data_IF_813153641533
#
_entry.id   IF_813153641533
#
_cell.length_a   1.000
_cell.length_b   1.000
_cell.length_c   1.000
_cell.angle_alpha   90.00
_cell.angle_beta   90.00
_cell.angle_gamma   90.00
#
_symmetry.space_group_name_H-M   'P 1'
#
loop_
_entity.id
_entity.type
_entity.pdbx_description
1 polymer ?
#
# COMPACT_ATOMS: atom_id res chain seq x y z
N UNK A 1 25.31 -24.02 17.14
CA UNK A 1 26.20 -23.00 17.21
C UNK A 1 25.49 -21.81 17.71
N UNK A 2 26.54 -20.52 18.06
CA UNK A 2 25.66 -19.43 18.48
C UNK A 2 25.26 -18.58 17.40
N UNK A 3 23.38 -17.67 18.10
CA UNK A 3 23.38 -17.01 17.25
C UNK A 3 23.99 -15.44 17.14
N UNK A 4 24.19 -14.82 15.95
CA UNK A 4 24.80 -13.46 16.26
C UNK A 4 23.96 -12.33 15.46
N UNK A 5 23.68 -11.57 15.99
CA UNK A 5 22.83 -10.39 15.44
C UNK A 5 23.39 -9.34 15.87
N UNK A 6 23.74 -8.34 14.60
CA UNK A 6 24.15 -7.27 14.25
C UNK A 6 23.54 -6.14 14.13
N UNK A 7 23.14 -5.25 14.86
CA UNK A 7 22.49 -3.71 14.61
C UNK A 7 23.88 -2.88 14.46
N UNK A 8 23.49 -2.25 12.81
CA UNK A 8 25.09 -1.34 12.48
C UNK A 8 24.03 -0.13 11.78
N UNK A 9 24.28 0.61 11.35
CA UNK A 9 24.00 1.58 10.65
C UNK A 9 25.23 1.57 8.85
N UNK A 10 24.58 2.63 8.19
CA UNK A 10 25.83 2.38 7.37
C UNK A 10 27.13 3.09 7.26
N UNK A 11 28.17 1.70 6.42
CA UNK A 11 29.16 2.35 6.60
C UNK A 11 30.23 2.32 5.63
N UNK A 12 31.44 3.12 5.40
CA UNK A 12 31.97 3.41 4.13
C UNK A 12 32.90 2.18 3.94
N UNK A 13 32.75 0.93 4.83
CA UNK A 13 33.43 -0.36 3.83
C UNK A 13 32.24 -1.01 3.00
N UNK A 14 31.43 -1.29 3.66
CA UNK A 14 29.95 -1.95 3.09
C UNK A 14 28.93 -0.98 2.06
N UNK A 15 28.74 0.13 2.80
CA UNK A 15 28.02 1.18 1.77
C UNK A 15 28.40 2.35 1.31
N UNK A 16 30.01 3.03 1.14
CA UNK A 16 30.32 3.77 0.78
C UNK A 16 30.07 4.79 1.29
N UNK A 17 29.80 5.26 2.58
CA UNK A 17 29.17 5.62 3.37
C UNK A 17 29.88 6.69 4.48
N UNK A 18 30.36 7.61 4.33
CA UNK A 18 31.04 8.96 5.50
C UNK A 18 30.58 10.05 5.24
N UNK A 19 30.43 10.85 6.52
CA UNK A 19 30.24 12.50 6.21
C UNK A 19 31.47 12.81 6.99
N UNK A 20 31.64 13.86 6.81
CA UNK A 20 32.94 14.86 6.77
C UNK A 20 32.41 15.85 8.20
N UNK A 21 32.99 16.26 9.60
CA UNK A 21 32.16 16.86 10.41
C UNK A 21 33.86 17.73 10.75
N UNK A 22 33.30 18.93 10.51
CA UNK A 22 34.17 20.32 10.68
C UNK A 22 34.10 20.55 12.44
N UNK A 23 35.46 21.22 12.88
CA UNK A 23 35.14 21.56 14.64
C UNK A 23 34.11 22.04 15.19
N UNK A 24 33.58 21.35 16.35
CA UNK A 24 32.26 21.81 16.37
C UNK A 24 30.63 21.73 15.67
N UNK A 25 30.63 20.62 14.70
CA UNK A 25 29.81 20.03 14.23
C UNK A 25 29.23 19.21 14.74
N UNK A 26 28.07 18.58 14.78
CA UNK A 26 27.42 16.78 14.74
C UNK A 26 27.06 16.51 14.52
N UNK A 27 26.79 15.31 14.40
CA UNK A 27 26.09 14.51 13.04
C UNK A 27 24.62 13.70 14.23
N UNK A 28 23.66 13.92 14.00
CA UNK A 28 22.91 12.74 14.40
C UNK A 28 22.39 11.77 13.29
N UNK A 29 21.92 10.25 13.74
CA UNK A 29 21.52 9.13 13.00
C UNK A 29 20.66 9.33 13.10
N UNK A 30 19.72 8.69 11.51
CA UNK A 30 18.33 8.40 11.46
C UNK A 30 17.93 7.66 12.68
N UNK A 31 16.35 7.95 13.19
CA UNK A 31 16.38 7.37 14.37
C UNK A 31 15.79 5.78 14.15
N UNK A 32 16.46 4.54 14.97
CA UNK A 32 15.54 3.61 14.94
C UNK A 32 14.43 2.94 16.05
N UNK A 33 13.74 2.68 15.92
CA UNK A 33 12.77 1.93 16.80
C UNK A 33 13.55 0.30 17.20
N UNK A 34 13.28 -0.82 18.42
CA UNK A 34 13.28 -1.90 18.58
C UNK A 34 12.18 -2.06 19.61
N UNK A 35 12.14 -3.11 19.31
CA UNK A 35 10.70 -3.65 20.61
C UNK A 35 11.17 -5.35 21.11
N UNK A 36 11.60 -5.31 22.81
CA UNK A 36 11.86 -6.63 23.28
C UNK A 36 10.48 -6.82 24.20
N UNK A 37 9.99 -8.17 24.03
CA UNK A 37 9.09 -8.56 24.53
C UNK A 37 9.00 -9.89 25.19
N UNK A 38 8.28 -9.98 25.84
CA UNK A 38 8.03 -11.25 26.43
C UNK A 38 7.40 -12.25 25.68
N UNK A 39 7.74 -13.60 25.30
CA UNK A 39 6.71 -14.04 24.21
C UNK A 39 7.34 -14.16 23.14
N UNK A 40 6.86 -14.71 22.27
CA UNK A 40 6.90 -14.94 20.64
C UNK A 40 6.38 -14.02 19.76
N UNK A 41 6.45 -14.40 18.49
CA UNK A 41 6.07 -13.57 17.18
C UNK A 41 4.72 -12.49 17.97
N UNK A 42 3.60 -13.23 18.39
CA UNK A 42 2.89 -12.03 18.32
C UNK A 42 2.58 -10.77 19.17
N UNK A 43 3.44 -11.33 20.47
CA UNK A 43 3.88 -9.62 21.36
C UNK A 43 4.45 -8.89 20.48
N UNK A 44 5.53 -9.60 19.84
CA UNK A 44 6.48 -8.67 19.11
C UNK A 44 5.46 -7.48 17.96
N UNK A 45 4.87 -8.30 17.43
CA UNK A 45 3.93 -7.72 16.19
C UNK A 45 3.04 -6.68 16.97
N UNK A 46 2.55 -6.79 18.00
CA UNK A 46 1.67 -6.18 18.81
C UNK A 46 2.79 -4.85 19.26
N UNK A 47 3.26 -5.18 19.54
CA UNK A 47 4.76 -4.26 20.18
C UNK A 47 4.98 -3.17 19.49
N UNK A 48 5.38 -3.58 17.96
CA UNK A 48 5.64 -2.89 16.86
C UNK A 48 4.21 -2.24 16.32
N UNK A 49 3.32 -2.91 16.22
CA UNK A 49 1.98 -1.79 15.44
C UNK A 49 1.88 -0.76 16.50
N UNK A 50 1.81 -1.08 18.10
CA UNK A 50 1.63 -0.02 18.97
C UNK A 50 2.45 1.13 18.70
N UNK A 51 3.69 0.99 18.84
CA UNK A 51 4.58 1.76 18.22
C UNK A 51 4.86 2.38 17.06
N UNK A 52 4.13 1.94 15.95
CA UNK A 52 3.96 2.63 14.46
C UNK A 52 3.02 3.63 14.70
N UNK A 53 2.01 2.85 15.19
CA UNK A 53 0.96 4.21 15.52
C UNK A 53 1.07 5.62 16.27
N UNK A 54 2.26 5.01 17.23
CA UNK A 54 2.29 6.27 18.32
C UNK A 54 3.21 7.26 17.18
N UNK A 55 4.14 6.80 15.97
CA UNK A 55 5.16 7.65 15.59
C UNK A 55 4.64 7.89 14.31
N UNK A 56 3.80 7.73 13.66
CA UNK A 56 3.19 8.52 12.42
C UNK A 56 2.34 9.56 12.37
N UNK A 57 2.75 10.31 11.39
CA UNK A 57 1.67 11.70 11.34
C UNK A 57 0.19 11.02 11.68
N UNK A 58 -0.87 11.77 12.45
CA UNK A 58 -2.10 11.68 11.99
C UNK A 58 -2.62 11.74 10.93
N UNK A 59 -3.27 11.51 10.43
CA UNK A 59 -4.50 11.76 9.05
C UNK A 59 -5.53 11.19 9.29
N UNK A 60 -6.96 11.88 8.40
CA UNK A 60 -8.20 11.45 8.47
C UNK A 60 -8.35 10.31 7.78
N UNK A 61 -7.67 9.62 6.77
CA UNK A 61 -7.97 8.61 6.08
C UNK A 61 -7.61 7.39 7.36
N UNK A 62 -6.46 7.66 8.10
CA UNK A 62 -6.44 6.83 9.27
C UNK A 62 -7.79 6.81 10.30
N UNK A 63 -8.71 7.30 10.48
CA UNK A 63 -9.51 7.53 10.75
C UNK A 63 -10.80 6.73 10.81
N UNK A 64 -10.83 6.71 8.98
CA UNK A 64 -12.09 6.56 8.36
C UNK A 64 -12.00 5.27 7.35
N UNK A 65 -10.38 4.72 7.18
CA UNK A 65 -9.80 3.76 6.21
C UNK A 65 -11.18 3.55 5.28
N UNK A 66 -10.87 4.42 4.15
CA UNK A 66 -11.50 4.42 3.58
C UNK A 66 -11.21 3.30 2.03
N UNK A 67 -12.26 2.60 1.72
CA UNK A 67 -11.99 1.62 0.79
C UNK A 67 -11.70 2.35 -1.20
N UNK A 68 -10.78 1.70 -1.71
CA UNK A 68 -10.18 2.20 -2.66
C UNK A 68 -10.56 1.50 -4.16
N UNK A 69 -10.44 2.31 -4.71
CA UNK A 69 -10.70 1.67 -6.35
C UNK A 69 -9.17 2.35 -7.34
N UNK A 70 -8.84 1.48 -8.06
CA UNK A 70 -7.41 1.62 -8.64
C UNK A 70 -7.74 1.25 -9.55
N UNK A 71 -7.45 1.67 -11.09
CA UNK A 71 -7.61 0.89 -12.59
C UNK A 71 -6.66 0.18 -13.28
N UNK A 72 -5.60 0.17 -12.21
CA UNK A 72 -4.08 -0.43 -13.18
C UNK A 72 -3.75 -2.58 -13.36
N UNK A 73 -4.30 -2.54 -11.80
CA UNK A 73 -4.00 -4.14 -11.52
C UNK A 73 -4.62 -4.89 -12.39
N UNK A 74 -4.99 -5.74 -13.42
CA UNK A 74 -6.32 -6.95 -13.49
C UNK A 74 -7.48 -6.06 -14.26
N UNK A 75 -7.18 -5.05 -14.39
CA UNK A 75 -8.01 -3.68 -15.04
C UNK A 75 -7.40 -2.92 -16.14
N UNK A 76 -7.00 -1.81 -16.51
CA UNK A 76 -6.61 -1.40 -17.75
C UNK A 76 -5.08 -1.22 -17.77
N UNK A 77 -4.01 -1.57 -16.67
CA UNK A 77 -2.92 -1.93 -17.08
C UNK A 77 -2.13 -0.68 -17.75
N UNK A 78 -2.69 0.18 -17.21
CA UNK A 78 -1.87 1.95 -18.09
C UNK A 78 -1.98 2.21 -19.04
N UNK A 79 -3.60 1.71 -19.76
CA UNK A 79 -4.23 2.12 -20.93
C UNK A 79 -5.80 2.87 -20.43
N UNK A 80 -5.86 3.98 -19.91
CA UNK A 80 -6.68 5.03 -18.92
C UNK A 80 -7.44 5.77 -20.68
N UNK A 81 -8.80 5.73 -20.28
CA UNK A 81 -9.66 6.86 -21.34
C UNK A 81 -10.00 7.40 -20.63
N UNK A 82 -11.13 8.50 -20.92
CA UNK A 82 -12.44 8.84 -20.53
C UNK A 82 -13.31 7.90 -20.77
N UNK A 83 -13.36 7.43 -21.70
CA UNK A 83 -14.85 6.41 -22.12
C UNK A 83 -14.65 5.30 -21.02
N UNK A 84 -13.59 4.47 -21.05
CA UNK A 84 -13.24 3.52 -19.81
C UNK A 84 -13.31 4.39 -18.71
N UNK A 85 -12.98 5.07 -18.30
CA UNK A 85 -13.05 5.84 -17.08
C UNK A 85 -14.12 6.13 -16.31
N UNK A 86 -15.22 6.66 -17.02
CA UNK A 86 -16.72 7.07 -16.46
C UNK A 86 -17.21 5.69 -16.10
N UNK A 87 -17.09 4.70 -17.07
CA UNK A 87 -18.31 3.68 -16.68
C UNK A 87 -17.36 2.73 -15.69
N UNK A 88 -16.09 2.72 -15.36
CA UNK A 88 -15.46 2.22 -14.37
C UNK A 88 -15.53 2.67 -12.78
N UNK A 89 -15.51 4.42 -13.17
CA UNK A 89 -16.17 5.09 -11.65
C UNK A 89 -17.46 5.11 -11.61
N UNK A 90 -17.91 4.81 -12.65
CA UNK A 90 -19.97 4.42 -12.13
C UNK A 90 -19.77 2.97 -11.36
N UNK A 91 -19.27 2.07 -11.90
CA UNK A 91 -19.21 0.89 -10.81
C UNK A 91 -18.64 0.37 -9.61
N UNK A 92 -17.37 1.62 -10.27
CA UNK A 92 -16.96 1.77 -8.43
C UNK A 92 -17.46 2.62 -7.42
N UNK A 93 -18.11 3.52 -7.32
CA UNK A 93 -19.15 4.09 -6.53
C UNK A 93 -20.33 2.72 -6.46
N UNK A 94 -21.35 2.12 -7.21
CA UNK A 94 -22.18 1.48 -7.44
C UNK A 94 -21.51 -0.10 -6.16
N UNK A 95 -20.26 -0.32 -6.20
CA UNK A 95 -19.53 -1.01 -5.07
C UNK A 95 -19.53 -0.37 -3.75
N UNK A 96 -19.79 0.49 -3.51
CA UNK A 96 -19.44 1.40 -2.94
C UNK A 96 -17.81 2.20 -2.22
N UNK A 97 -17.45 1.85 -3.22
CA UNK A 97 -15.69 2.34 -2.96
C UNK A 97 -16.10 3.94 -2.39
N UNK A 98 -14.81 4.51 -1.76
CA UNK A 98 -14.99 5.77 -1.41
C UNK A 98 -13.28 6.64 -1.95
N UNK A 99 -12.70 5.99 -2.36
CA UNK A 99 -11.52 6.69 -3.45
C UNK A 99 -11.42 6.20 -4.77
N UNK A 100 -11.22 6.59 -5.79
CA UNK A 100 -11.27 6.06 -6.97
C UNK A 100 -9.39 6.62 -7.74
N UNK A 101 -8.72 5.55 -7.79
CA UNK A 101 -7.30 5.82 -8.20
C UNK A 101 -7.18 5.80 -9.83
N UNK A 102 -6.99 7.08 -10.38
CA UNK A 102 -6.60 6.51 -12.09
C UNK A 102 -5.08 6.39 -11.82
N UNK A 103 -4.65 5.41 -11.95
CA UNK A 103 -2.52 4.88 -11.76
C UNK A 103 -2.26 5.10 -13.28
N UNK A 104 -1.03 4.86 -13.62
CA UNK A 104 -0.19 4.81 -14.59
C UNK A 104 -0.63 5.11 -15.63
N UNK A 105 0.08 6.12 -16.93
CA UNK A 105 -0.51 6.04 -18.18
C UNK A 105 -1.69 7.41 -18.49
N UNK A 106 -2.36 7.92 -17.50
CA UNK A 106 -2.77 9.58 -17.70
C UNK A 106 -2.39 10.43 -18.35
N UNK A 107 -1.06 9.95 -18.34
CA UNK A 107 0.05 11.38 -18.96
C UNK A 107 0.92 11.53 -19.82
N UNK A 108 0.36 10.71 -20.58
CA UNK A 108 1.36 10.09 -22.50
C UNK A 108 -0.16 9.07 -22.76
N UNK A 109 0.29 9.20 -24.22
CA UNK A 109 -0.75 8.32 -25.21
C UNK A 109 -0.19 7.01 -25.71
N UNK A 110 0.81 7.27 -25.34
CA UNK A 110 1.63 5.96 -25.77
C UNK A 110 2.27 5.07 -24.11
N UNK A 111 2.96 4.48 -24.61
CA UNK A 111 3.50 3.36 -23.32
C UNK A 111 4.15 4.44 -22.40
N UNK A 112 3.59 4.24 -21.22
CA UNK A 112 3.88 5.35 -20.30
C UNK A 112 5.06 5.44 -19.41
N UNK A 113 5.94 4.44 -19.43
CA UNK A 113 7.35 4.21 -18.64
C UNK A 113 7.96 5.24 -18.37
N UNK A 114 9.05 5.13 -19.83
CA UNK A 114 9.65 6.44 -20.16
C UNK A 114 9.67 7.69 -20.41
N UNK A 115 8.11 8.14 -19.91
CA UNK A 115 7.96 9.81 -20.51
C UNK A 115 7.45 9.99 -19.56
N UNK A 116 7.10 9.58 -17.92
CA UNK A 116 6.79 10.42 -16.76
C UNK A 116 7.75 11.47 -16.22
N UNK A 117 7.04 12.64 -16.14
CA UNK A 117 7.73 13.48 -15.27
C UNK A 117 7.35 15.13 -15.34
N UNK A 118 6.48 15.23 -16.80
CA UNK A 118 5.51 16.45 -16.97
C UNK A 118 4.55 16.57 -16.00
N UNK A 119 3.39 15.40 -15.88
CA UNK A 119 2.38 15.29 -15.18
C UNK A 119 1.76 16.00 -16.06
N UNK A 120 1.24 15.79 -17.07
CA UNK A 120 -0.04 17.00 -17.93
C UNK A 120 -0.48 15.62 -18.62
N UNK A 121 -1.88 16.13 -18.92
CA UNK A 121 -2.68 15.23 -19.37
C UNK A 121 -2.67 14.48 -20.67
N UNK A 122 -2.28 13.43 -21.04
CA UNK A 122 -2.62 12.79 -22.82
C UNK A 122 -3.80 13.54 -23.00
N UNK A 123 -3.58 13.96 -24.25
CA UNK A 123 -4.90 14.80 -24.88
C UNK A 123 -5.45 13.57 -26.04
N UNK A 124 -5.11 12.36 -26.54
CA UNK A 124 -5.67 11.73 -27.02
C UNK A 124 -6.22 10.51 -26.34
N UNK A 125 -5.89 11.04 -24.97
CA UNK A 125 -6.76 9.95 -23.95
C UNK A 125 -7.69 10.37 -23.52
N UNK A 126 -7.78 11.80 -22.55
CA UNK A 126 -8.53 12.83 -22.08
C UNK A 126 -8.84 14.02 -23.42
N UNK A 127 -9.59 13.66 -24.68
CA UNK A 127 -10.14 14.78 -25.50
C UNK A 127 -10.64 15.90 -25.10
N UNK A 128 -11.42 15.82 -24.27
CA UNK A 128 -11.88 17.06 -23.10
C UNK A 128 -11.03 17.64 -21.58
N UNK A 129 -9.99 17.25 -21.85
CA UNK A 129 -9.33 17.12 -20.20
C UNK A 129 -9.74 16.18 -19.41
N UNK A 130 -8.68 16.28 -18.36
CA UNK A 130 -9.15 14.55 -17.56
C UNK A 130 -9.22 15.75 -16.28
N UNK A 131 -9.94 16.99 -16.28
CA UNK A 131 -10.98 17.18 -15.46
C UNK A 131 -12.64 16.84 -15.36
N UNK A 132 -13.16 16.00 -16.57
CA UNK A 132 -14.29 15.44 -17.05
C UNK A 132 -13.84 14.36 -15.98
N UNK A 133 -13.05 13.28 -15.99
CA UNK A 133 -12.71 12.59 -15.28
C UNK A 133 -13.10 12.52 -13.68
N UNK A 134 -12.02 13.34 -13.37
CA UNK A 134 -11.90 14.20 -12.26
C UNK A 134 -13.64 14.57 -11.75
N UNK A 135 -14.33 15.43 -11.95
CA UNK A 135 -15.59 15.67 -11.94
C UNK A 135 -16.65 14.95 -11.88
N UNK A 136 -16.93 13.81 -12.53
CA UNK A 136 -17.33 12.83 -12.57
C UNK A 136 -17.43 11.66 -11.65
N UNK A 137 -16.29 11.31 -11.48
CA UNK A 137 -15.67 10.70 -9.59
C UNK A 137 -16.83 11.81 -8.71
N UNK A 138 -16.16 12.51 -8.84
CA UNK A 138 -16.69 13.81 -7.20
C UNK A 138 -18.36 13.27 -7.45
N UNK A 139 -18.67 13.75 -8.09
CA UNK A 139 -20.16 13.40 -9.18
C UNK A 139 -20.72 12.43 -8.53
N UNK A 140 -20.24 11.09 -8.23
CA UNK A 140 -20.45 9.96 -8.17
C UNK A 140 -20.48 9.44 -6.79
N UNK A 141 -19.31 10.99 -5.67
CA UNK A 141 -19.40 10.90 -4.30
C UNK A 141 -18.21 10.17 -4.19
N UNK A 142 -17.16 9.92 -4.65
CA UNK A 142 -15.71 9.28 -4.84
C UNK A 142 -14.43 10.74 -4.85
N UNK A 143 -13.50 10.63 -3.88
CA UNK A 143 -12.53 11.07 -3.53
C UNK A 143 -11.69 10.82 -4.89
N UNK A 144 -11.41 11.88 -5.35
CA UNK A 144 -10.45 11.51 -6.80
C UNK A 144 -8.76 11.15 -6.56
N UNK A 145 -8.24 10.35 -7.19
CA UNK A 145 -6.85 10.07 -6.98
C UNK A 145 -6.00 10.15 -8.00
N UNK A 146 -4.93 10.47 -8.19
CA UNK A 146 -3.55 10.15 -9.34
C UNK A 146 -2.14 9.41 -8.74
N UNK A 147 -1.82 8.81 -9.99
CA UNK A 147 -0.33 8.02 -10.16
C UNK A 147 0.29 8.95 -9.93
N UNK A 148 1.55 8.84 -9.60
CA UNK A 148 2.24 9.80 -9.83
C UNK A 148 3.66 8.88 -9.15
N UNK A 149 5.06 9.49 -9.87
CA UNK A 149 6.13 9.12 -9.98
C UNK A 149 7.11 10.30 -9.91
N UNK A 150 6.86 11.03 -8.41
CA UNK A 150 7.60 12.04 -8.41
C UNK A 150 9.31 12.79 -7.94
N UNK A 151 9.40 11.64 -7.51
CA UNK A 151 11.33 11.66 -7.89
C UNK A 151 11.77 11.01 -9.34
N UNK A 152 11.18 10.60 -10.07
CA UNK A 152 11.70 10.50 -11.45
C UNK A 152 11.71 11.56 -12.40
N UNK A 153 11.99 11.29 -13.75
CA UNK A 153 11.92 11.64 -15.24
C UNK A 153 12.31 10.68 -16.09
N UNK A 154 11.53 10.41 -17.34
CA UNK A 154 12.04 9.24 -17.92
C UNK A 154 12.62 10.16 -19.25
N UNK A 155 13.21 8.83 -19.44
CA UNK A 155 14.27 9.59 -20.59
C UNK A 155 13.95 10.07 -21.39
N UNK A 156 12.77 9.84 -22.22
CA UNK A 156 11.96 10.18 -23.29
C UNK A 156 11.08 11.36 -23.00
N UNK A 157 10.94 12.12 -21.51
CA UNK A 157 10.04 13.71 -21.56
C UNK A 157 11.09 13.93 -21.79
N UNK A 158 10.70 15.15 -22.69
CA UNK A 158 10.99 16.06 -23.15
C UNK A 158 11.79 17.28 -22.19
N UNK A 159 10.75 17.45 -21.42
CA UNK A 159 11.36 18.44 -20.02
C UNK A 159 12.97 17.89 -19.39
N UNK A 160 13.01 16.66 -19.28
CA UNK A 160 14.07 15.99 -18.71
C UNK A 160 15.52 16.70 -19.56
N UNK A 161 15.50 16.98 -20.93
CA UNK A 161 16.31 17.20 -22.20
C UNK A 161 16.60 18.84 -22.09
N UNK A 162 15.48 19.62 -21.29
CA UNK A 162 15.55 21.35 -21.09
C UNK A 162 16.29 21.45 -20.04
N UNK A 163 16.28 20.36 -18.47
CA UNK A 163 17.02 20.52 -17.36
C UNK A 163 18.26 20.23 -17.18
N UNK A 164 19.34 21.08 -16.23
CA UNK A 164 20.70 21.07 -15.97
C UNK A 164 20.77 19.82 -15.31
N UNK A 165 21.82 19.33 -15.24
CA UNK A 165 22.64 18.10 -14.75
C UNK A 165 22.92 18.38 -13.16
N UNK A 166 22.23 19.37 -12.57
CA UNK A 166 22.24 19.32 -10.81
C UNK A 166 20.60 19.03 -10.69
N UNK A 167 19.33 18.98 -11.26
CA UNK A 167 18.45 18.48 -11.00
C UNK A 167 18.32 17.09 -10.85
N UNK A 168 19.54 16.32 -11.26
CA UNK A 168 18.95 14.77 -11.17
C UNK A 168 20.49 13.98 -10.12
N UNK A 169 20.19 13.00 -9.88
CA UNK A 169 21.20 12.15 -9.38
C UNK A 169 22.30 12.13 -10.08
N UNK A 170 23.44 12.44 -10.05
CA UNK A 170 24.76 12.44 -10.97
C UNK A 170 25.75 11.61 -10.32
N UNK A 171 26.32 11.15 -11.32
CA UNK A 171 27.83 10.42 -10.83
C UNK A 171 28.73 10.26 -11.77
N UNK A 172 30.03 10.70 -11.75
CA UNK A 172 31.32 10.86 -12.38
C UNK A 172 30.75 11.91 -13.51
N UNK A 173 29.98 12.84 -13.44
CA UNK A 173 29.64 14.22 -14.40
C UNK A 173 28.59 13.03 -15.36
N UNK A 174 27.79 12.20 -15.09
CA UNK A 174 26.35 11.25 -15.65
C UNK A 174 24.89 11.71 -15.15
N UNK A 175 24.41 11.67 -15.55
CA UNK A 175 22.89 11.59 -14.75
C UNK A 175 22.26 9.97 -14.68
N UNK A 176 22.57 9.55 -13.43
CA UNK A 176 22.05 8.53 -13.23
C UNK A 176 20.54 8.10 -13.73
N UNK A 177 20.65 7.26 -14.50
CA UNK A 177 19.75 6.15 -15.58
C UNK A 177 19.17 4.59 -14.34
N UNK A 178 18.28 4.49 -14.35
CA UNK A 178 17.86 3.08 -13.99
C UNK A 178 16.54 3.11 -14.74
N UNK A 179 16.49 2.01 -15.49
CA UNK A 179 15.20 1.52 -16.46
C UNK A 179 14.58 2.34 -17.29
N UNK A 180 15.60 3.35 -18.01
CA UNK A 180 15.15 4.95 -19.24
C UNK A 180 14.31 5.48 -18.08
N UNK A 181 15.21 5.65 -16.55
CA UNK A 181 14.21 6.97 -15.79
C UNK A 181 15.66 7.84 -15.35
N UNK A 182 15.48 8.96 -15.14
CA UNK A 182 16.45 9.45 -14.38
C UNK A 182 15.91 9.97 -13.17
N UNK A 183 16.29 9.74 -11.65
CA UNK A 183 16.40 10.21 -10.70
C UNK A 183 16.72 11.37 -10.43
N UNK A 184 15.47 12.52 -10.24
CA UNK A 184 15.16 13.77 -9.31
C UNK A 184 16.12 13.63 -8.45
N UNK A 185 17.27 14.64 -8.10
CA UNK A 185 18.23 15.03 -6.83
C UNK A 185 16.99 15.70 -5.70
N UNK A 186 16.20 15.83 -4.97
CA UNK A 186 15.50 16.31 -3.83
C UNK A 186 16.49 16.88 -2.66
N UNK A 187 17.29 16.95 -2.97
CA UNK A 187 18.40 18.13 -2.15
C UNK A 187 18.66 19.41 -3.11
N UNK A 188 18.06 19.29 -4.03
CA UNK A 188 18.48 20.54 -5.35
C UNK A 188 16.73 21.39 -4.84
N UNK A 189 16.77 22.45 -4.41
CA UNK A 189 15.26 23.23 -4.23
C UNK A 189 14.97 23.43 -5.54
N UNK A 190 15.12 23.73 -6.35
CA UNK A 190 14.12 24.02 -7.61
C UNK A 190 13.33 22.45 -7.56
N UNK A 191 13.97 21.18 -7.80
CA UNK A 191 13.10 19.95 -8.13
C UNK A 191 12.35 20.10 -6.76
N UNK A 192 12.35 20.27 -6.05
CA UNK A 192 11.87 20.37 -4.60
C UNK A 192 9.96 21.29 -4.99
N UNK A 193 10.75 22.56 -5.60
CA UNK A 193 9.82 23.79 -6.22
C UNK A 193 8.73 23.23 -7.24
N UNK A 194 9.31 22.10 -8.18
CA UNK A 194 9.05 21.71 -9.62
C UNK A 194 7.87 20.47 -8.74
N UNK A 195 8.00 19.68 -7.95
CA UNK A 195 7.62 18.53 -7.74
C UNK A 195 6.08 19.27 -6.98
N UNK A 196 6.52 20.56 -5.85
CA UNK A 196 5.10 21.09 -5.59
C UNK A 196 4.13 22.13 -6.28
N UNK A 197 4.92 22.19 -7.00
CA UNK A 197 3.75 22.77 -8.28
C UNK A 197 3.25 22.46 -9.21
N UNK A 198 3.17 20.93 -8.86
CA UNK A 198 2.75 20.03 -10.07
C UNK A 198 1.70 19.47 -9.01
N UNK A 199 1.92 18.90 -7.78
CA UNK A 199 1.20 18.61 -6.88
C UNK A 199 -0.24 19.34 -6.40
N UNK A 200 0.46 20.86 -6.47
CA UNK A 200 -0.49 21.96 -6.11
C UNK A 200 -1.20 22.18 -6.95
N UNK A 201 -0.72 22.36 -8.82
CA UNK A 201 -1.87 22.12 -9.83
C UNK A 201 -2.88 21.16 -9.53
N UNK A 202 -2.39 19.60 -9.89
CA UNK A 202 -3.38 18.59 -9.53
C UNK A 202 -4.45 18.84 -8.60
N UNK A 203 -3.68 19.45 -7.90
CA UNK A 203 -5.28 19.68 -6.04
C UNK A 203 -5.96 20.86 -6.74
N UNK A 204 -4.86 21.75 -7.36
CA UNK A 204 -6.26 22.83 -7.35
C UNK A 204 -6.95 22.62 -8.64
N UNK A 205 -6.52 22.32 -10.30
CA UNK A 205 -7.08 22.30 -11.02
C UNK A 205 -8.03 21.21 -11.04
N UNK A 206 -8.02 19.88 -10.96
CA UNK A 206 -8.35 18.60 -11.06
C UNK A 206 -9.53 18.27 -9.43
N UNK A 207 -8.68 18.63 -8.68
CA UNK A 207 -9.30 18.71 -7.08
C UNK A 207 -9.28 17.16 -6.29
N UNK A 208 -8.21 16.91 -6.76
CA UNK A 208 -7.06 15.76 -6.53
C UNK A 208 -6.98 15.19 -4.85
N UNK A 209 -7.33 14.69 -4.45
CA UNK A 209 -7.81 14.08 -2.77
C UNK A 209 -6.96 13.26 -2.20
N UNK A 210 -5.82 12.64 -3.58
CA UNK A 210 -5.03 11.36 -3.08
C UNK A 210 -4.21 11.17 -4.11
N UNK A 211 -2.99 10.78 -3.35
CA UNK A 211 -1.95 10.12 -4.55
C UNK A 211 -1.38 9.22 -4.71
N UNK A 212 -1.24 8.40 -5.30
CA UNK A 212 -0.45 6.91 -5.14
C UNK A 212 0.74 7.57 -5.61
N UNK A 213 1.65 7.50 -4.90
CA UNK A 213 2.86 7.89 -5.11
C UNK A 213 3.94 6.79 -4.85
N UNK A 214 4.64 5.99 -6.69
CA UNK A 214 5.48 5.10 -6.48
C UNK A 214 7.11 5.40 -6.96
N UNK A 215 7.51 4.11 -6.78
CA UNK A 215 8.80 4.30 -6.81
C UNK A 215 9.47 3.25 -7.54
N UNK A 216 9.66 3.32 -9.05
CA UNK A 216 10.22 2.06 -9.31
C UNK A 216 11.72 1.90 -9.82
N UNK A 217 12.15 2.56 -10.27
CA UNK A 217 14.10 2.42 -9.94
C UNK A 217 14.16 2.59 -8.84
N UNK A 218 15.56 2.73 -8.55
CA UNK A 218 16.72 2.53 -7.74
C UNK A 218 17.85 4.69 -7.83
N UNK A 219 18.07 4.99 -7.20
CA UNK A 219 19.02 5.63 -6.37
C UNK A 219 21.08 4.94 -7.20
N UNK A 220 20.55 4.03 -7.53
CA UNK A 220 21.96 3.08 -7.80
C UNK A 220 22.92 3.38 -5.85
N UNK A 221 24.47 3.80 -6.35
CA UNK A 221 25.37 4.51 -5.71
C UNK A 221 25.00 5.76 -5.13
N UNK A 222 23.83 6.40 -5.46
CA UNK A 222 23.65 7.82 -5.37
C UNK A 222 24.63 8.81 -5.82
N UNK A 223 24.77 9.87 -5.16
CA UNK A 223 25.16 11.37 -6.29
C UNK A 223 26.72 11.66 -5.42
N UNK A 224 27.67 11.76 -6.39
CA UNK A 224 29.04 12.37 -5.87
C UNK A 224 28.64 13.97 -6.09
N UNK A 225 27.79 14.52 -6.89
CA UNK A 225 27.58 16.06 -6.99
C UNK A 225 27.32 16.27 -5.56
N UNK A 226 28.11 17.79 -4.87
CA UNK A 226 28.00 17.88 -3.55
C UNK A 226 27.54 17.34 -1.96
N UNK A 227 27.94 16.43 -2.02
CA UNK A 227 27.94 15.46 -0.91
C UNK A 227 29.49 14.94 -0.74
N UNK A 228 29.81 14.73 0.41
CA UNK A 228 30.80 13.95 1.04
C UNK A 228 30.84 12.43 0.82
N UNK A 229 30.07 12.00 0.56
CA UNK A 229 29.76 10.49 -0.21
C UNK A 229 28.82 10.14 -1.25
N UNK A 230 29.27 9.14 -1.47
CA UNK A 230 27.75 9.04 -2.70
C UNK A 230 26.48 8.13 -1.61
N UNK A 231 26.63 7.53 -0.86
CA UNK A 231 25.50 7.07 -0.18
C UNK A 231 25.70 8.30 1.24
N UNK A 232 25.91 8.89 1.38
CA UNK A 232 24.97 10.47 2.28
C UNK A 232 24.40 11.31 1.48
N UNK A 233 24.90 11.38 0.06
CA UNK A 233 23.61 11.76 -0.86
C UNK A 233 22.61 11.14 -0.54
N UNK A 234 22.19 9.67 -0.80
CA UNK A 234 20.88 9.23 -0.26
C UNK A 234 20.12 9.60 0.64
N UNK A 235 21.35 9.79 2.11
CA UNK A 235 20.20 10.13 2.79
C UNK A 235 19.91 11.40 3.06
N UNK A 236 20.60 12.43 2.48
CA UNK A 236 20.10 13.86 2.31
C UNK A 236 19.01 13.98 1.50
N UNK A 237 18.90 13.33 0.32
CA UNK A 237 18.06 13.32 -1.02
C UNK A 237 16.52 12.79 0.22
N UNK A 238 16.51 11.99 1.02
CA UNK A 238 15.44 11.42 1.64
C UNK A 238 15.32 12.16 2.46
N UNK A 239 15.88 12.84 3.63
CA UNK A 239 15.63 13.88 4.80
C UNK A 239 14.70 14.88 3.78
N UNK A 240 15.57 15.60 2.56
CA UNK A 240 14.75 16.52 1.92
C UNK A 240 13.63 16.47 1.50
N UNK A 241 13.60 14.97 0.78
CA UNK A 241 11.94 14.37 0.79
C UNK A 241 11.09 14.49 1.77
N UNK A 242 11.37 13.72 2.85
CA UNK A 242 10.39 14.25 4.03
C UNK A 242 10.39 15.27 4.46
N UNK A 243 11.00 16.30 4.64
CA UNK A 243 10.77 17.85 4.74
C UNK A 243 9.76 18.16 3.78
N UNK A 244 9.79 17.92 2.51
CA UNK A 244 8.86 18.30 1.02
C UNK A 244 7.31 17.63 1.42
N UNK A 245 7.61 16.43 2.34
CA UNK A 245 6.14 15.80 2.46
C UNK A 245 5.50 16.18 3.31
N UNK A 246 6.39 16.88 4.58
CA UNK A 246 5.63 17.20 5.56
C UNK A 246 5.32 18.98 5.47
N UNK A 247 5.74 19.91 4.45
CA UNK A 247 5.64 20.86 3.70
C UNK A 247 4.22 21.08 2.89
N UNK A 248 3.76 19.38 1.80
CA UNK A 248 2.63 19.33 1.06
C UNK A 248 1.76 19.26 2.60
N UNK A 249 2.07 18.31 3.57
CA UNK A 249 0.90 18.24 4.37
C UNK A 249 0.42 19.03 5.52
N UNK A 250 1.47 19.65 5.66
CA UNK A 250 1.33 21.51 6.39
C UNK A 250 0.12 22.76 5.52
N UNK A 251 0.23 22.56 4.30
CA UNK A 251 -0.48 23.74 3.09
C UNK A 251 -1.44 22.53 3.05
N UNK A 252 -1.98 21.28 2.76
CA UNK A 252 -2.91 19.84 2.46
C UNK A 252 -3.07 19.07 3.55
N UNK A 253 -3.80 19.86 4.56
CA UNK A 253 -3.77 18.69 5.83
C UNK A 253 -4.72 17.51 5.73
N UNK A 254 -5.52 17.41 4.85
CA UNK A 254 -6.74 16.43 4.68
C UNK A 254 -6.01 15.40 3.05
N UNK A 255 -4.72 15.91 2.60
CA UNK A 255 -4.35 14.99 1.22
C UNK A 255 -3.88 13.63 2.00
N UNK A 256 -4.37 13.12 0.68
CA UNK A 256 -4.12 11.51 1.95
C UNK A 256 -2.71 10.60 0.58
N UNK A 257 -1.69 9.77 1.14
CA UNK A 257 -1.16 9.75 0.02
C UNK A 257 -0.53 8.24 0.22
N UNK A 258 -0.22 7.73 -0.79
CA UNK A 258 -0.23 6.06 -0.34
C UNK A 258 1.51 5.84 -1.10
N UNK A 259 2.25 5.28 -0.39
CA UNK A 259 3.87 5.23 -0.67
C UNK A 259 3.36 3.32 -1.47
N UNK A 260 4.16 3.94 -2.56
CA UNK A 260 4.38 2.54 -3.52
C UNK A 260 5.62 2.13 -3.90
N UNK A 261 6.16 1.29 -4.23
CA UNK A 261 7.61 0.93 -4.64
C UNK A 261 7.59 -0.25 -5.59
N UNK A 262 7.34 -0.53 -7.09
CA UNK A 262 6.87 -1.91 -7.69
C UNK A 262 5.42 -2.53 -6.13
N UNK A 263 4.91 -2.16 -5.98
CA UNK A 263 4.29 -2.45 -4.35
C UNK A 263 4.94 -2.08 -3.16
N UNK A 264 5.62 -3.58 -2.51
CA UNK A 264 5.52 -2.98 -1.23
C UNK A 264 7.56 -2.52 -1.11
N UNK A 265 8.20 -2.81 -2.27
CA UNK A 265 9.62 -2.46 -2.19
C UNK A 265 10.25 -1.02 -1.35
N UNK A 266 9.12 -0.51 -1.36
CA UNK A 266 9.91 0.77 -0.26
C UNK A 266 9.53 0.54 1.20
N UNK A 267 8.93 -0.50 1.62
CA UNK A 267 7.64 -0.52 2.90
C UNK A 267 8.42 -0.35 3.54
N UNK A 268 9.23 0.65 4.32
CA UNK A 268 10.46 1.35 5.58
C UNK A 268 9.74 2.70 6.34
N UNK A 269 9.71 2.31 7.34
CA UNK A 269 9.55 3.30 8.35
C UNK A 269 9.83 4.79 8.19
N UNK A 270 10.88 5.31 7.79
CA UNK A 270 11.24 6.71 7.54
C UNK A 270 9.24 6.78 6.25
N UNK A 271 8.99 6.60 5.55
CA UNK A 271 7.97 6.65 4.77
C UNK A 271 6.47 6.28 5.44
N UNK A 272 6.14 5.22 5.60
CA UNK A 272 5.45 4.75 6.86
C UNK A 272 4.76 6.02 7.74
N UNK A 273 6.16 6.25 8.72
CA UNK A 273 5.88 7.00 9.54
C UNK A 273 5.21 8.81 9.22
N UNK A 274 5.30 9.09 7.90
CA UNK A 274 4.94 10.11 7.12
C UNK A 274 3.40 10.01 5.84
N UNK A 275 3.34 8.52 5.22
CA UNK A 275 1.96 8.41 4.71
C UNK A 275 1.15 7.67 4.74
N UNK A 276 -0.01 7.58 4.91
CA UNK A 276 -1.19 6.93 5.27
C UNK A 276 -1.60 6.12 4.75
N UNK A 277 -1.12 5.57 4.12
CA UNK A 277 -1.22 4.40 3.22
C UNK A 277 -0.03 3.58 2.57
N UNK A 278 0.29 1.79 1.97
CA UNK A 278 1.02 1.77 1.79
C UNK A 278 0.53 0.33 0.59
N UNK A 279 0.92 0.54 -0.86
CA UNK A 279 0.73 -0.38 -1.31
C UNK A 279 1.91 -2.06 -0.95
N UNK A 280 1.09 -3.00 -1.00
CA UNK A 280 1.93 -3.79 -0.15
C UNK A 280 2.84 -4.88 -0.92
N UNK A 281 2.17 -5.02 -2.71
CA UNK A 281 2.21 -5.60 -3.63
C UNK A 281 2.12 -5.54 -4.96
N UNK A 282 2.58 -5.85 -6.17
CA UNK A 282 2.24 -5.41 -7.69
C UNK A 282 1.76 -7.00 -7.97
N UNK A 283 1.26 -8.06 -6.76
CA UNK A 283 0.51 -9.50 -7.09
C UNK A 283 -0.84 -9.14 -7.94
N UNK A 284 -0.84 -10.27 -9.18
CA UNK A 284 -1.83 -10.47 -10.24
C UNK A 284 -2.77 -11.71 -9.53
N UNK A 285 -2.19 -12.44 -8.69
CA UNK A 285 -2.65 -13.55 -8.65
C UNK A 285 -2.81 -13.47 -6.96
N UNK A 286 -4.18 -13.54 -7.06
CA UNK A 286 -4.91 -14.18 -6.10
C UNK A 286 -4.71 -14.64 -4.41
N UNK A 287 -4.55 -15.62 -5.36
CA UNK A 287 -4.30 -17.09 -3.98
C UNK A 287 -2.75 -16.80 -3.13
N UNK A 288 -1.83 -15.77 -4.58
CA UNK A 288 -0.67 -15.42 -4.08
C UNK A 288 -0.86 -14.43 -3.11
N UNK A 289 -1.83 -13.50 -3.15
CA UNK A 289 -2.59 -12.28 -2.41
C UNK A 289 -2.54 -12.92 -1.13
N UNK A 290 -3.10 -14.05 -0.96
CA UNK A 290 -3.50 -14.44 0.53
C UNK A 290 -2.16 -14.71 1.23
N UNK A 291 -1.07 -15.08 0.75
CA UNK A 291 0.03 -15.13 0.97
C UNK A 291 0.70 -14.10 1.62
N UNK A 292 0.77 -12.63 0.92
CA UNK A 292 0.99 -11.61 1.32
C UNK A 292 0.05 -10.59 2.72
N UNK A 293 -0.93 -11.10 2.21
CA UNK A 293 -2.15 -11.19 3.35
C UNK A 293 -1.93 -11.60 4.80
N UNK A 294 -1.84 -12.70 4.62
CA UNK A 294 -1.69 -13.48 5.81
C UNK A 294 -0.22 -12.72 6.97
N UNK A 295 0.52 -12.32 6.24
CA UNK A 295 1.96 -11.67 6.70
C UNK A 295 2.18 -10.20 6.77
N UNK A 296 1.89 -9.55 5.60
CA UNK A 296 2.46 -8.36 5.63
C UNK A 296 1.87 -7.09 6.88
N UNK A 297 0.72 -7.61 7.87
CA UNK A 297 0.91 -6.86 9.24
C UNK A 297 1.95 -7.34 10.47
N UNK A 298 3.22 -8.13 9.69
CA UNK A 298 4.44 -8.03 10.90
C UNK A 298 5.31 -7.01 9.96
N UNK A 299 5.30 -6.33 9.57
CA UNK A 299 5.55 -4.98 8.78
C UNK A 299 5.09 -3.36 8.40
N UNK A 300 3.90 -3.07 8.44
CA UNK A 300 2.87 -2.43 8.16
C UNK A 300 1.80 -2.54 9.66
N UNK A 301 1.16 -1.79 9.53
CA UNK A 301 0.09 -1.25 10.48
C UNK A 301 -1.43 -2.24 9.51
N UNK A 302 -2.07 -2.65 10.30
CA UNK A 302 -3.52 -3.30 9.27
C UNK A 302 -3.86 -2.23 8.76
N UNK A 303 -4.39 -1.08 8.74
CA UNK A 303 -5.19 0.17 8.66
C UNK A 303 -4.20 0.60 7.36
N UNK A 304 -2.63 0.35 7.73
CA UNK A 304 -1.70 1.51 6.24
C UNK A 304 -1.68 0.46 4.82
N UNK A 305 -1.78 -0.91 5.54
CA UNK A 305 -1.44 -2.01 4.12
C UNK A 305 -2.78 -2.23 3.39
N UNK A 306 -2.29 -1.79 2.10
CA UNK A 306 -3.26 -1.69 1.08
C UNK A 306 -2.98 -3.44 0.29
N UNK A 307 -4.29 -3.61 0.18
CA UNK A 307 -4.05 -5.31 -0.42
C UNK A 307 -5.05 -5.45 -1.39
N UNK A 308 -4.43 -5.84 -2.68
CA UNK A 308 -5.56 -5.89 -4.09
C UNK A 308 -7.02 -7.26 -3.52
N UNK A 309 -8.08 -6.72 -4.00
CA UNK A 309 -8.81 -7.80 -4.20
C UNK A 309 -9.61 -7.12 -5.60
N UNK A 310 -9.84 -8.54 -6.36
CA UNK A 310 -9.37 -8.86 -7.42
C UNK A 310 -11.13 -9.23 -8.16
N UNK A 311 -11.82 -8.60 -8.91
CA UNK A 311 -13.09 -9.15 -9.13
C UNK A 311 -12.60 -10.50 -10.06
N UNK A 312 -14.07 -11.55 -9.37
CA UNK A 312 -13.77 -12.71 -10.86
C UNK A 312 -15.39 -12.94 -10.80
N UNK A 313 -15.92 -13.90 -11.47
CA UNK A 313 -17.04 -14.46 -12.12
C UNK A 313 -17.73 -16.04 -11.33
N UNK A 314 -16.40 -16.09 -10.37
CA UNK A 314 -16.65 -17.61 -9.63
C UNK A 314 -17.08 -16.92 -8.25
N UNK A 315 -18.03 -17.53 -7.64
CA UNK A 315 -18.20 -16.93 -6.24
C UNK A 315 -17.27 -17.13 -4.86
N UNK A 316 -16.37 -18.53 -5.25
CA UNK A 316 -15.63 -18.71 -3.96
C UNK A 316 -14.38 -17.96 -4.41
N UNK A 317 -13.84 -17.57 -5.74
CA UNK A 317 -12.61 -16.88 -5.96
C UNK A 317 -12.89 -15.27 -5.36
N UNK A 318 -14.15 -14.68 -6.04
CA UNK A 318 -14.64 -13.51 -4.82
C UNK A 318 -14.73 -13.02 -3.36
N UNK A 319 -15.53 -14.42 -2.93
CA UNK A 319 -14.95 -14.48 -1.71
C UNK A 319 -14.08 -14.87 -1.04
N UNK A 320 -12.77 -15.23 -1.97
CA UNK A 320 -11.45 -15.69 -1.59
C UNK A 320 -10.99 -14.00 -1.46
N UNK A 321 -11.00 -13.56 -2.85
CA UNK A 321 -10.23 -12.13 -2.81
C UNK A 321 -10.34 -10.68 -2.17
N UNK A 322 -11.98 -11.26 -1.38
CA UNK A 322 -12.46 -9.89 -0.26
C UNK A 322 -11.82 -10.69 0.85
N UNK A 323 -11.40 -11.62 1.55
CA UNK A 323 -10.90 -12.17 2.64
C UNK A 323 -9.15 -11.37 2.44
N UNK A 324 -8.91 -11.22 1.14
CA UNK A 324 -7.79 -10.61 1.57
C UNK A 324 -7.63 -9.52 1.84
N UNK A 325 -8.44 -8.59 1.52
CA UNK A 325 -8.70 -7.35 2.22
C UNK A 325 -9.19 -6.97 3.12
N UNK A 326 -10.09 -7.66 3.90
CA UNK A 326 -10.98 -7.46 5.47
C UNK A 326 -10.24 -7.28 6.48
N UNK A 327 -9.05 -7.68 6.56
CA UNK A 327 -8.36 -6.93 8.50
C UNK A 327 -7.23 -6.02 7.85
N UNK A 328 -7.18 -5.60 6.59
CA UNK A 328 -6.23 -4.78 5.55
C UNK A 328 -7.00 -3.30 4.74
N UNK A 329 -6.30 -2.42 4.45
CA UNK A 329 -6.93 -1.66 3.63
C UNK A 329 -7.68 -2.73 1.73
N UNK A 330 -9.10 -2.61 1.56
CA UNK A 330 -9.30 -3.59 0.43
C UNK A 330 -8.87 -2.57 -0.67
N UNK A 331 -8.32 -2.66 -1.85
CA UNK A 331 -7.98 -2.05 -2.94
C UNK A 331 -8.68 -3.05 -4.16
N UNK A 332 -9.70 -2.24 -4.43
CA UNK A 332 -10.38 -2.74 -5.31
C UNK A 332 -9.85 -2.85 -6.33
N UNK A 333 -9.87 -3.75 -7.88
CA UNK A 333 -9.31 -3.51 -8.89
C UNK A 333 -9.52 -4.60 -9.51
N UNK A 334 -9.57 -3.91 -10.87
CA UNK A 334 -9.83 -5.20 -12.13
C UNK A 334 -11.41 -4.82 -13.03
N UNK A 335 -11.85 -6.15 -13.66
CA UNK A 335 -12.83 -5.48 -14.61
C UNK A 335 -14.34 -5.52 -14.01
N UNK A 336 -14.70 -5.25 -13.34
CA UNK A 336 -15.87 -4.77 -12.42
C UNK A 336 -17.01 -5.27 -12.71
N UNK A 337 -16.81 -4.46 -14.44
CA UNK A 337 -17.92 -4.27 -15.41
C UNK A 337 -18.32 -5.64 -15.97
N UNK A 338 -17.66 -6.11 -15.72
CA UNK A 338 -17.81 -7.80 -16.66
C UNK A 338 -18.97 -8.40 -15.98
N UNK A 339 -18.76 -8.48 -14.12
CA UNK A 339 -19.46 -9.50 -13.12
C UNK A 339 -20.68 -9.03 -13.40
N UNK A 340 -20.99 -10.90 -13.14
CA UNK A 340 -22.71 -11.04 -12.93
C UNK A 340 -23.14 -10.54 -11.93
N UNK A 341 -24.45 -10.76 -11.41
CA UNK A 341 -24.91 -10.11 -10.40
C UNK A 341 -24.41 -10.46 -9.23
N UNK A 342 -24.65 -11.77 -8.90
CA UNK A 342 -23.98 -12.71 -7.70
C UNK A 342 -22.55 -12.40 -7.03
N UNK A 343 -21.47 -12.17 -7.73
CA UNK A 343 -20.74 -11.93 -7.82
C UNK A 343 -20.43 -10.55 -7.26
N UNK A 344 -21.15 -9.23 -8.15
CA UNK A 344 -20.86 -8.09 -7.65
C UNK A 344 -21.94 -7.81 -6.37
N UNK A 345 -22.65 -8.90 -6.03
CA UNK A 345 -23.23 -8.19 -4.76
C UNK A 345 -22.51 -9.33 -3.77
N UNK A 346 -21.86 -10.08 -3.94
CA UNK A 346 -20.85 -11.01 -3.07
C UNK A 346 -19.62 -9.66 -2.58
N UNK A 347 -19.06 -8.56 -3.57
CA UNK A 347 -18.34 -7.91 -3.59
C UNK A 347 -18.82 -6.80 -2.68
N UNK A 348 -19.79 -6.01 -2.70
CA UNK A 348 -21.16 -5.11 -2.17
C UNK A 348 -21.06 -5.73 -0.54
N UNK A 349 -21.62 -6.83 -0.39
CA UNK A 349 -21.31 -7.16 0.82
C UNK A 349 -20.24 -7.48 1.79
N UNK A 350 -18.71 -7.84 1.26
CA UNK A 350 -17.74 -7.51 1.83
C UNK A 350 -17.82 -6.64 2.47
N UNK A 351 -17.64 -5.36 1.08
CA UNK A 351 -17.67 -3.78 1.07
C UNK A 351 -18.33 -3.52 2.45
N UNK A 352 -19.34 -3.90 2.27
CA UNK A 352 -20.16 -3.36 3.79
C UNK A 352 -19.79 -4.04 4.58
N UNK A 353 -19.52 -5.09 5.04
CA UNK A 353 -19.08 -5.39 5.96
C UNK A 353 -17.77 -4.74 6.54
N UNK A 354 -16.80 -4.53 5.73
CA UNK A 354 -15.59 -3.88 6.16
C UNK A 354 -15.86 -2.38 6.82
N UNK A 355 -16.58 -1.76 6.30
CA UNK A 355 -17.73 -0.86 6.96
C UNK A 355 -17.84 -0.53 8.28
N UNK A 356 -18.12 -1.65 8.43
CA UNK A 356 -18.83 -2.24 9.56
C UNK A 356 -17.83 -2.51 10.71
N UNK A 357 -16.46 -3.13 9.98
CA UNK A 357 -15.67 -3.69 11.53
C UNK A 357 -14.23 -2.75 11.53
N UNK A 358 -14.40 -2.04 10.48
CA UNK A 358 -12.55 -1.55 9.69
C UNK A 358 -12.29 -0.33 11.03
N UNK A 359 -12.68 -0.18 11.83
CA UNK A 359 -12.84 1.04 13.37
C UNK A 359 -11.66 -0.43 14.13
N UNK A 360 -12.86 -1.11 14.40
CA UNK A 360 -12.37 -2.45 15.13
C UNK A 360 -10.92 -2.94 14.61
N UNK A 361 -10.45 -3.06 13.42
CA UNK A 361 -9.39 -3.46 12.56
C UNK A 361 -7.93 -2.40 13.16
N UNK A 362 -8.58 -1.34 12.78
CA UNK A 362 -7.94 0.32 13.06
C UNK A 362 -6.89 -0.10 14.25
N UNK A 363 -8.17 -0.64 15.13
CA UNK A 363 -7.46 -0.14 16.82
C UNK A 363 -6.88 -1.48 17.19
N UNK A 364 -7.50 -2.65 16.32
CA UNK A 364 -6.63 -3.62 16.81
C UNK A 364 -5.30 -4.22 16.52
N UNK A 365 -4.93 -5.69 17.32
CA UNK A 365 -3.33 -5.50 16.56
C UNK A 365 -3.44 -6.88 16.01
N UNK A 366 -2.68 -6.87 15.20
CA UNK A 366 -2.71 -8.19 14.17
C UNK A 366 -1.54 -9.56 15.31
N UNK A 367 -1.94 -10.74 14.75
CA UNK A 367 -1.33 -11.57 14.88
C UNK A 367 -1.83 -13.33 14.27
N UNK A 368 -0.70 -14.00 14.41
CA UNK A 368 -0.65 -15.04 13.86
C UNK A 368 -0.68 -16.31 14.40
N UNK A 369 -2.08 -17.08 14.26
CA UNK A 369 -2.01 -18.28 15.14
C UNK A 369 -0.89 -19.35 14.66
N UNK A 370 -1.14 -19.30 12.93
CA UNK A 370 -0.38 -20.46 12.25
C UNK A 370 1.43 -20.05 12.02
N UNK A 371 1.69 -18.55 12.48
CA UNK A 371 3.11 -18.20 11.92
C UNK A 371 3.16 -17.91 11.25
N UNK A 372 4.53 -17.05 10.17
CA UNK A 372 3.97 -16.69 9.29
C UNK A 372 4.05 -17.97 7.89
N UNK A 373 3.13 -17.38 6.86
CA UNK A 373 2.93 -18.24 5.76
C UNK A 373 3.88 -18.41 4.69
N UNK A 374 4.12 -19.59 4.04
CA UNK A 374 4.88 -19.38 2.89
C UNK A 374 3.69 -19.61 1.08
N UNK A 375 4.08 -19.32 0.08
CA UNK A 375 3.59 -19.89 -1.08
C UNK A 375 3.09 -21.17 -1.27
N UNK A 376 3.99 -22.23 -0.19
CA UNK A 376 3.08 -23.51 -0.44
C UNK A 376 2.35 -23.67 0.90
N UNK A 377 2.15 -23.33 1.43
CA UNK A 377 1.31 -23.66 2.71
C UNK A 377 0.14 -23.98 2.37
N UNK A 378 -0.79 -24.93 2.99
CA UNK A 378 -1.88 -25.44 2.84
C UNK A 378 -2.98 -24.72 3.10
N UNK A 379 -2.66 -24.25 4.62
CA UNK A 379 -3.66 -23.17 5.60
C UNK A 379 -2.55 -21.76 5.24
N UNK A 380 -4.03 -20.73 5.64
CA UNK A 380 -3.18 -19.50 5.97
C UNK A 380 -4.19 -18.60 7.20
N UNK A 381 -3.48 -18.47 7.99
CA UNK A 381 -4.61 -17.77 8.91
C UNK A 381 -3.84 -16.39 9.70
N UNK A 382 -4.53 -15.16 9.34
CA UNK A 382 -4.03 -13.63 9.95
C UNK A 382 -5.25 -13.14 10.75
N UNK A 383 -5.03 -12.95 11.94
CA UNK A 383 -5.75 -11.93 12.47
C UNK A 383 -5.81 -10.88 13.20
N UNK A 384 -6.84 -10.16 13.48
CA UNK A 384 -6.72 -8.64 14.58
C UNK A 384 -7.56 -9.03 15.76
N UNK A 385 -6.88 -8.49 16.86
CA UNK A 385 -7.74 -8.36 17.76
C UNK A 385 -7.87 -6.92 18.72
N UNK A 386 -9.12 -6.43 18.42
CA UNK A 386 -9.50 -5.64 18.54
C UNK A 386 -10.42 -6.07 20.48
N UNK A 387 -10.30 -4.43 20.80
CA UNK A 387 -11.18 -4.25 22.46
C UNK A 387 -12.18 -5.56 22.79
N UNK A 388 -12.99 -5.38 21.85
CA UNK A 388 -14.39 -6.14 22.38
C UNK A 388 -14.56 -7.37 21.14
N UNK A 389 -13.60 -7.70 20.02
CA UNK A 389 -13.93 -8.90 18.85
C UNK A 389 -12.12 -8.90 19.24
N UNK A 390 -12.53 -10.22 18.04
CA UNK A 390 -11.24 -10.68 17.64
C UNK A 390 -11.84 -11.15 16.01
N UNK A 391 -11.01 -10.89 14.84
CA UNK A 391 -11.21 -10.97 13.88
C UNK A 391 -10.41 -11.85 13.15
N UNK A 392 -10.39 -13.20 12.29
CA UNK A 392 -9.72 -13.64 12.24
C UNK A 392 -9.92 -14.57 10.41
N UNK A 393 -9.48 -13.72 9.62
CA UNK A 393 -8.88 -14.72 8.32
C UNK A 393 -8.56 -16.18 7.96
N UNK A 394 -9.67 -17.04 6.95
CA UNK A 394 -8.77 -18.14 7.33
C UNK A 394 -8.80 -18.65 5.81
N UNK A 395 -7.68 -19.03 4.74
CA UNK A 395 -7.53 -19.35 3.92
C UNK A 395 -7.07 -20.72 3.67
N UNK A 396 -7.75 -21.69 2.75
CA UNK A 396 -6.99 -22.66 2.65
C UNK A 396 -7.09 -23.16 0.90
N UNK A 397 -5.65 -22.55 0.40
CA UNK A 397 -5.56 -22.33 -0.83
C UNK A 397 -5.27 -24.23 -1.32
N UNK A 398 -4.73 -24.95 -0.21
CA UNK A 398 -3.88 -26.35 -1.11
C UNK A 398 -4.51 -27.33 -0.38
N UNK A 399 -6.26 -27.43 0.37
CA UNK A 399 -6.63 -28.06 1.11
C UNK A 399 -8.25 -27.67 1.63
N UNK A 400 -9.32 -28.22 2.12
CA UNK A 400 -10.30 -28.42 2.37
C UNK A 400 -10.47 -28.09 3.63
N UNK A 401 -9.47 -28.41 4.67
CA UNK A 401 -9.47 -28.94 6.30
C UNK A 401 -8.61 -27.94 6.50
N UNK A 402 -9.04 -26.84 7.63
CA UNK A 402 -7.76 -25.83 8.57
C UNK A 402 -8.23 -26.29 10.11
N UNK A 403 -6.94 -26.30 10.44
CA UNK A 403 -6.54 -26.27 12.07
C UNK A 403 -6.12 -25.32 12.85
N UNK A 404 -6.93 -24.23 13.51
CA UNK A 404 -6.07 -23.17 14.02
C UNK A 404 -6.21 -22.95 15.28
N UNK A 405 -5.08 -22.80 15.91
CA UNK A 405 -4.77 -22.43 17.29
C UNK A 405 -5.51 -21.59 18.10
N UNK A 406 -6.43 -21.64 18.84
CA UNK A 406 -7.02 -20.22 19.50
C UNK A 406 -6.58 -20.24 21.43
N UNK A 407 -6.06 -19.06 21.21
CA UNK A 407 -5.51 -18.67 22.59
C UNK A 407 -6.47 -18.40 23.65
N UNK A 408 -6.95 -19.05 24.97
CA UNK A 408 -7.45 -19.16 25.96
C UNK A 408 -9.08 -19.46 25.30
N UNK A 409 -9.30 -20.49 24.51
CA UNK A 409 -10.41 -21.26 24.29
C UNK A 409 -11.29 -21.08 25.08
N UNK A 410 -11.19 -21.49 26.09
CA UNK A 410 -12.45 -21.56 27.22
C UNK A 410 -13.08 -20.41 27.75
N UNK A 411 -12.28 -19.45 27.56
CA UNK A 411 -13.18 -18.14 27.28
C UNK A 411 -13.71 -17.70 26.46
N UNK A 412 -13.68 -18.50 25.32
CA UNK A 412 -14.74 -17.55 23.95
C UNK A 412 -15.91 -18.27 24.11
N UNK A 413 -16.60 -17.09 24.27
CA UNK A 413 -18.61 -17.19 24.19
C UNK A 413 -18.91 -17.61 22.80
N UNK A 414 -18.64 -17.21 21.75
CA UNK A 414 -19.25 -17.71 20.13
C UNK A 414 -17.84 -17.44 19.26
N UNK A 415 -18.10 -18.06 18.17
CA UNK A 415 -17.25 -18.31 16.74
C UNK A 415 -18.18 -18.18 16.15
N UNK A 416 -18.47 -17.52 14.81
CA UNK A 416 -19.36 -17.38 13.54
C UNK A 416 -18.62 -16.83 13.18
N UNK A 417 -19.05 -17.32 11.19
CA UNK A 417 -18.31 -16.77 10.40
C UNK A 417 -19.01 -15.41 9.99
N UNK A 418 -18.60 -14.38 9.57
CA UNK A 418 -19.20 -13.27 8.93
C UNK A 418 -19.24 -12.65 7.67
N UNK A 419 -18.35 -13.77 6.96
CA UNK A 419 -18.25 -13.07 5.64
C UNK A 419 -17.60 -14.37 5.03
N UNK A 420 -18.37 -15.02 3.95
CA UNK A 420 -20.27 -14.70 3.35
C UNK A 420 -20.87 -14.72 4.67
N UNK A 421 -22.25 -14.33 4.66
CA UNK A 421 -22.95 -14.19 5.63
C UNK A 421 -23.84 -15.35 5.32
N UNK A 422 -23.65 -16.51 4.59
CA UNK A 422 -24.71 -17.80 4.44
C UNK A 422 -23.37 -18.50 5.14
N UNK A 423 -22.40 -18.45 5.97
CA UNK A 423 -21.48 -19.38 6.49
C UNK A 423 -20.86 -20.20 4.97
N UNK A 424 -21.32 -20.56 4.57
CA UNK A 424 -20.95 -22.02 3.64
C UNK A 424 -19.63 -22.86 3.65
N UNK A 425 -19.65 -23.36 4.85
CA UNK A 425 -18.37 -23.85 5.88
C UNK A 425 -18.86 -24.38 6.57
N UNK A 426 -18.28 -25.80 7.01
CA UNK A 426 -18.54 -26.64 8.50
C UNK A 426 -17.43 -25.85 9.55
N UNK A 427 -17.71 -25.74 10.76
CA UNK A 427 -17.03 -25.61 11.53
C UNK A 427 -16.94 -25.67 13.27
N UNK A 428 -16.54 -26.19 13.57
CA UNK A 428 -16.32 -26.29 15.15
C UNK A 428 -15.24 -25.90 16.51
N UNK A 429 -15.19 -25.90 18.06
CA UNK A 429 -13.91 -25.76 18.54
C UNK A 429 -14.11 -27.10 19.35
N UNK A 430 -12.23 -27.38 18.76
CA UNK A 430 -12.18 -28.77 19.39
C UNK A 430 -10.83 -28.88 19.85
N UNK A 431 -10.64 -29.31 21.16
CA UNK A 431 -9.06 -29.36 21.91
C UNK A 431 -8.49 -28.00 21.84
N UNK A 432 -9.05 -26.71 22.25
CA UNK A 432 -8.63 -25.45 22.23
C UNK A 432 -8.04 -25.05 20.47
N UNK A 433 -8.67 -25.62 19.61
CA UNK A 433 -8.64 -25.11 18.57
C UNK A 433 -9.97 -24.99 17.03
N UNK A 434 -9.64 -24.14 16.63
CA UNK A 434 -10.96 -23.82 15.36
C UNK A 434 -10.85 -25.15 14.38
N UNK A 435 -11.37 -25.66 13.68
CA UNK A 435 -12.09 -26.78 13.18
C UNK A 435 -12.68 -26.30 12.44
N UNK A 436 -12.09 -25.87 10.70
CA UNK A 436 -12.79 -25.34 9.96
C UNK A 436 -12.89 -26.43 8.88
N UNK A 437 -13.79 -26.76 8.14
CA UNK A 437 -13.99 -27.47 6.86
C UNK A 437 -14.42 -26.74 6.02
N UNK A 438 -13.82 -26.32 4.52
CA UNK A 438 -14.25 -25.52 3.87
C UNK A 438 -14.76 -26.30 2.73
N UNK A 439 -16.06 -25.83 1.94
CA UNK A 439 -16.57 -26.54 0.24
C UNK A 439 -15.95 -27.01 -0.49
N UNK A 440 -14.66 -26.35 -0.42
CA UNK A 440 -13.71 -26.78 -1.63
C UNK A 440 -12.21 -26.42 -1.80
N UNK A 441 -11.34 -26.64 -2.10
CA UNK A 441 -9.70 -25.69 -1.88
C UNK A 441 -9.64 -24.52 -2.88
N UNK A 442 -9.16 -23.70 -2.49
CA UNK A 442 -8.94 -21.82 -2.96
C UNK A 442 -10.06 -21.23 -1.89
N UNK A 443 -10.39 -21.79 -1.12
CA UNK A 443 -11.68 -21.17 -0.25
C UNK A 443 -11.16 -19.97 0.69
N UNK A 444 -11.88 -19.13 1.10
CA UNK A 444 -11.42 -18.44 2.50
C UNK A 444 -12.98 -17.77 3.59
N UNK A 445 -13.03 -17.38 4.20
CA UNK A 445 -13.35 -16.73 5.22
C UNK A 445 -13.06 -15.69 6.71
N UNK A 446 -14.32 -14.98 6.83
CA UNK A 446 -13.37 -14.22 7.85
C UNK A 446 -14.70 -14.49 9.21
N UNK A 447 -13.87 -15.18 10.25
CA UNK A 447 -14.49 -15.32 11.31
C UNK A 447 -14.45 -14.18 12.45
N UNK A 448 -15.58 -13.89 13.53
CA UNK A 448 -15.57 -13.19 13.93
C UNK A 448 -15.23 -14.24 15.86
N UNK A 449 -15.07 -13.75 16.32
CA UNK A 449 -14.44 -14.78 17.82
C UNK A 449 -14.87 -13.23 18.82
N UNK A 450 -15.81 -13.84 19.97
CA UNK A 450 -16.26 -13.06 20.72
C UNK A 450 -15.94 -13.75 22.08
N UNK A 451 -15.35 -12.95 22.56
CA UNK A 451 -14.99 -13.27 24.22
C UNK A 451 -15.98 -13.44 25.47
N UNK A 452 -16.06 -14.23 26.89
CA UNK A 452 -16.90 -14.17 27.48
C UNK A 452 -16.97 -12.62 28.20
#
# INVERSE_FOLDING_TARGET
GNLYLTLSGATEQEHGWYKNLKPGESFTTVPAGAAVVKGGLNPAAAALTRYRRKVRRPNTDDEKLNVVFNDYMNCLMGDPTTERELSIIDKAAELGCEYYCLDAGWYDDGFWWDRVGEWKEASGRFPNGLKEVCDHAHSKGLKMGLWLEIEVMGVACELANKLPDDWFVCRHGKRHIDNKRYMLDFRNPEVRKYCRDVVDRLINDYGVEYFKVDYNVTMGYGSDLNSDSCADAIREHYECLHQWYEEIFRDHPELVVENCGSGGQRMDYGMLKILSLQSTSDQTDYLYNANIAANVASAVTPEQGGMWVYPYEDEEHVIYNVVNGMLLRPYISGMVWKLGENSMNRMKEGISLYKEIREEVRDGVPFFPLGFGTMKSEVLAYGVKAEKNTYLSVWTPRTTEAVIPLENAEQIRRVSVIYPKEEMCGYKIENGNLVVKMPQEKAARLFKIEMK
#
